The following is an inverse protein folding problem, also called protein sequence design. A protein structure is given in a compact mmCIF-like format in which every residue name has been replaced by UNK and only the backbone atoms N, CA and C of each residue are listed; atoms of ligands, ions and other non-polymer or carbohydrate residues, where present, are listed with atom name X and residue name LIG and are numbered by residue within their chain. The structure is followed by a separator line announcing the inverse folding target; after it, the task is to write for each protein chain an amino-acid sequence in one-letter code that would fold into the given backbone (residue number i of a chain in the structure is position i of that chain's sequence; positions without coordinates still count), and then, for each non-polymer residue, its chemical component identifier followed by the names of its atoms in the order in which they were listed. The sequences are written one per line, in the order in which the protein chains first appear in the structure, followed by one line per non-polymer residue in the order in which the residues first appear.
data_IF_305917683550
#
_entry.id   IF_305917683550
#
_cell.length_a   1.000
_cell.length_b   1.000
_cell.length_c   1.000
_cell.angle_alpha   90.00
_cell.angle_beta   90.00
_cell.angle_gamma   90.00
#
_symmetry.space_group_name_H-M   'P 1'
#
loop_
_entity.id
_entity.type
_entity.pdbx_description
1 polymer ?
#
# COMPACT_ATOMS: atom_id res chain seq x y z
N UNK A 1 11.86 1.69 -3.92
CA UNK A 1 11.81 2.82 -2.96
C UNK A 1 11.78 1.51 -1.55
N UNK A 2 12.91 2.51 -0.77
CA UNK A 2 13.18 1.88 0.34
C UNK A 2 11.54 1.75 1.19
N UNK A 3 11.16 1.18 1.85
CA UNK A 3 10.27 1.09 2.95
C UNK A 3 10.66 0.82 4.48
N UNK A 4 9.21 1.43 5.09
CA UNK A 4 9.22 0.28 6.66
C UNK A 4 8.28 0.40 7.41
N UNK A 5 7.79 0.33 8.43
CA UNK A 5 6.80 0.16 9.03
C UNK A 5 6.76 -0.02 10.24
N UNK A 6 5.44 0.21 11.04
CA UNK A 6 5.91 0.05 12.73
C UNK A 6 5.43 -1.45 13.17
N UNK A 7 6.25 -2.15 14.17
CA UNK A 7 5.90 -3.39 14.44
C UNK A 7 3.94 -3.38 14.79
N UNK A 8 4.15 -2.64 15.77
CA UNK A 8 3.04 -2.68 16.47
C UNK A 8 1.37 -2.58 15.48
N UNK A 9 1.76 -1.78 14.23
CA UNK A 9 1.21 -1.57 13.29
C UNK A 9 0.37 -2.77 12.34
N UNK A 10 1.93 -3.98 12.45
CA UNK A 10 1.80 -4.65 11.58
C UNK A 10 1.17 -5.47 12.30
N UNK A 11 1.01 -5.98 13.63
CA UNK A 11 -0.04 -6.82 14.38
C UNK A 11 -1.16 -6.53 14.00
N UNK A 12 -1.63 -5.25 14.38
CA UNK A 12 -3.02 -4.71 14.15
C UNK A 12 -3.44 -4.50 12.71
N UNK A 13 -2.99 -4.42 11.68
CA UNK A 13 -3.07 -4.57 9.98
C UNK A 13 -3.05 -6.32 9.70
N UNK A 14 -2.41 -7.07 10.40
CA UNK A 14 -2.73 -8.34 10.00
C UNK A 14 -4.00 -9.46 10.77
N UNK A 15 -4.36 -8.80 12.10
CA UNK A 15 -5.80 -8.98 12.97
C UNK A 15 -7.02 -8.56 11.68
N UNK A 16 -7.04 -6.89 11.34
CA UNK A 16 -7.95 -6.32 10.66
C UNK A 16 -8.10 -6.60 9.31
N UNK A 17 -6.80 -7.28 8.64
CA UNK A 17 -7.00 -6.81 6.95
C UNK A 17 -6.54 -8.23 6.59
N UNK A 18 -5.81 -9.14 7.60
CA UNK A 18 -5.06 -10.43 6.98
C UNK A 18 -4.15 -10.88 6.22
N UNK A 19 -3.64 -9.69 6.11
CA UNK A 19 -2.41 -9.64 5.48
C UNK A 19 -1.52 -8.37 6.15
N UNK A 20 0.10 -8.95 6.09
CA UNK A 20 1.04 -8.62 6.85
C UNK A 20 1.30 -6.84 5.95
N UNK A 21 2.16 -6.12 6.97
CA UNK A 21 2.52 -4.83 6.20
C UNK A 21 4.17 -5.06 5.23
N UNK A 22 4.57 -5.58 5.67
CA UNK A 22 5.95 -6.43 5.12
C UNK A 22 5.58 -6.58 3.54
N UNK A 23 4.53 -7.13 2.88
CA UNK A 23 3.76 -6.98 1.51
C UNK A 23 3.67 -6.09 0.87
N UNK A 24 3.96 -4.93 1.63
CA UNK A 24 4.10 -3.55 0.73
C UNK A 24 5.49 -3.26 0.62
N UNK A 25 6.26 -3.70 1.11
CA UNK A 25 8.10 -3.59 0.42
C UNK A 25 7.54 -4.29 -1.27
N UNK A 26 7.34 -5.20 -1.35
CA UNK A 26 7.13 -5.88 -2.68
C UNK A 26 6.08 -5.41 -3.80
N UNK A 27 5.34 -4.84 -2.79
CA UNK A 27 3.87 -4.06 -4.48
C UNK A 27 5.01 -2.48 -4.14
N UNK A 28 5.61 -2.21 -3.38
CA UNK A 28 5.46 -0.49 -3.68
C UNK A 28 7.15 -0.74 -4.35
N UNK A 29 7.79 -1.58 -4.80
CA UNK A 29 8.92 -1.71 -5.59
C UNK A 29 8.26 -2.71 -6.75
N UNK A 30 7.33 -2.86 -7.77
CA UNK A 30 7.05 -3.15 -8.29
C UNK A 30 6.31 -1.98 -9.55
N UNK A 31 7.23 -2.32 -10.68
CA UNK A 31 6.91 -1.09 -11.68
C UNK A 31 5.73 -0.82 -12.20
N UNK A 32 4.48 -1.75 -12.17
CA UNK A 32 3.28 -1.09 -12.69
C UNK A 32 2.30 -1.08 -11.10
N UNK A 33 2.49 0.18 -11.05
CA UNK A 33 1.65 1.16 -9.62
C UNK A 33 0.68 2.02 -10.06
N UNK A 34 -0.52 1.69 -9.53
CA UNK A 34 -1.61 2.81 -9.71
C UNK A 34 -1.41 3.63 -8.18
N UNK A 35 -1.16 4.50 -8.48
CA UNK A 35 -0.87 5.23 -7.31
C UNK A 35 -2.08 6.84 -7.16
N UNK A 36 -2.44 7.10 -6.18
CA UNK A 36 -3.01 8.26 -6.42
C UNK A 36 -3.11 8.99 -5.05
N UNK A 37 -3.51 10.03 -4.29
CA UNK A 37 -2.83 11.12 -3.25
C UNK A 37 -4.08 10.58 -2.68
N UNK A 38 -3.70 10.43 -0.88
CA UNK A 38 -5.22 10.56 -0.33
C UNK A 38 -5.68 12.17 -0.35
N UNK A 39 -6.96 12.49 -0.45
CA UNK A 39 -6.95 13.93 -0.21
C UNK A 39 -7.70 14.16 1.31
N UNK A 40 -8.02 12.98 1.16
CA UNK A 40 -8.99 13.04 2.66
C UNK A 40 -8.09 13.15 4.21
N UNK A 41 -6.86 13.28 3.87
CA UNK A 41 -5.82 12.68 5.10
C UNK A 41 -5.50 14.57 5.60
N UNK A 42 -5.46 14.50 6.92
CA UNK A 42 -5.40 15.00 7.60
C UNK A 42 -3.97 15.03 8.21
N UNK A 43 -3.33 16.15 8.66
CA UNK A 43 -1.75 16.45 8.58
C UNK A 43 -0.78 16.00 7.70
N UNK A 44 0.25 14.66 7.49
CA UNK A 44 0.92 14.13 6.89
C UNK A 44 0.37 13.64 5.59
N UNK A 45 0.61 14.01 4.45
CA UNK A 45 0.28 13.64 3.17
C UNK A 45 0.42 12.18 3.29
N UNK A 46 -0.90 11.79 2.85
CA UNK A 46 -0.54 10.21 2.43
C UNK A 46 -0.93 9.60 0.91
N UNK A 47 -0.57 8.46 0.88
CA UNK A 47 -0.96 8.01 -0.59
C UNK A 47 -1.56 6.60 -0.85
N UNK A 48 -1.82 6.33 -2.03
CA UNK A 48 -2.55 4.91 -2.05
C UNK A 48 -1.95 4.37 -3.45
N UNK A 49 -1.31 3.50 -3.51
CA UNK A 49 -0.81 2.38 -4.74
C UNK A 49 -1.62 1.20 -4.39
N UNK A 50 -2.34 1.07 -5.65
CA UNK A 50 -2.63 -0.56 -6.25
C UNK A 50 -1.36 -1.29 -6.87
N UNK A 51 -1.06 -1.95 -6.66
CA UNK A 51 -0.43 -2.95 -7.20
C UNK A 51 0.07 -4.74 -6.95
N UNK A 52 0.88 -5.29 -7.39
CA UNK A 52 0.57 -6.91 -7.13
C UNK A 52 2.31 -6.94 -6.29
N UNK A 53 1.97 -7.69 -4.96
CA UNK A 53 2.51 -8.19 -4.41
C UNK A 53 3.94 -8.81 -4.57
N UNK A 54 4.64 -9.85 -4.39
CA UNK A 54 5.87 -10.84 -4.93
C UNK A 54 4.98 -11.91 -5.44
N UNK A 55 4.01 -11.88 -5.04
CA UNK A 55 3.36 -13.36 -5.79
C UNK A 55 1.84 -13.23 -7.19
N UNK A 56 2.31 -11.72 -7.25
CA UNK A 56 1.24 -11.62 -8.56
C UNK A 56 -0.03 -11.09 -7.61
N UNK A 57 -0.07 -11.35 -6.59
CA UNK A 57 -1.32 -10.78 -5.99
C UNK A 57 -1.84 -9.89 -5.73
N UNK A 58 -2.82 -8.47 -6.41
CA UNK A 58 -3.12 -7.41 -6.04
C UNK A 58 -2.99 -6.75 -4.46
N UNK A 59 -2.57 -5.40 -4.58
CA UNK A 59 -2.59 -5.33 -2.96
C UNK A 59 -3.00 -3.75 -2.99
N UNK A 60 -3.78 -3.23 -1.86
CA UNK A 60 -3.59 -1.58 -1.48
C UNK A 60 -2.63 -1.28 -0.75
N UNK A 61 -1.80 0.01 -1.09
CA UNK A 61 -0.87 -0.08 0.39
C UNK A 61 -0.90 1.30 0.63
N UNK A 62 -0.94 1.50 1.68
CA UNK A 62 -1.47 3.46 2.20
C UNK A 62 0.01 3.69 2.95
N UNK A 63 0.67 4.82 2.20
CA UNK A 63 1.74 5.13 3.36
C UNK A 63 1.94 6.76 2.93
N UNK A 64 3.26 7.05 3.99
CA UNK A 64 3.57 8.56 3.76
C UNK A 64 5.17 8.56 3.48
N UNK A 65 5.31 9.72 2.79
CA UNK A 65 6.95 9.38 2.45
C UNK A 65 7.98 10.39 3.30
N UNK A 66 8.60 9.81 4.14
CA UNK A 66 9.70 10.43 4.70
C UNK A 66 11.19 10.56 4.13
N UNK A 67 11.25 11.54 2.97
CA UNK A 67 12.39 11.95 2.28
C UNK A 67 12.52 10.68 1.03
N UNK A 68 13.36 9.80 1.22
CA UNK A 68 13.32 8.42 -0.06
C UNK A 68 12.67 7.32 0.42
N UNK A 69 12.02 7.86 2.10
CA UNK A 69 11.66 6.32 1.94
C UNK A 69 10.26 6.58 2.63
N UNK A 70 9.40 5.14 2.08
CA UNK A 70 7.68 5.34 2.21
C UNK A 70 7.50 4.76 4.25
N UNK A 71 6.70 4.83 4.61
CA UNK A 71 6.54 4.61 5.75
C UNK A 71 5.13 3.96 5.32
N UNK A 72 5.06 2.07 5.69
CA UNK A 72 3.64 2.01 5.09
C UNK A 72 2.86 2.00 6.82
N UNK A 73 1.47 2.49 6.29
CA UNK A 73 0.41 2.63 7.23
C UNK A 73 -0.68 0.99 7.29
N UNK A 74 -1.10 0.99 6.17
CA UNK A 74 -1.91 -0.01 5.96
C UNK A 74 -1.25 -0.90 4.46
N UNK A 75 -1.98 -2.18 4.65
CA UNK A 75 -1.73 -3.01 3.86
C UNK A 75 -2.93 -3.65 3.46
N UNK A 76 -3.61 -3.56 2.51
CA UNK A 76 -5.09 -4.73 2.36
C UNK A 76 -5.57 -5.58 1.01
N UNK A 77 -6.70 -6.55 1.18
CA UNK A 77 -6.93 -6.74 -0.06
C UNK A 77 -7.63 -5.71 -1.04
N UNK A 78 -7.49 -5.57 -2.51
CA UNK A 78 -8.42 -4.65 -3.03
C UNK A 78 -10.10 -4.94 -3.22
N UNK A 79 -10.89 -3.90 -3.00
CA UNK A 79 -12.38 -4.21 -3.33
C UNK A 79 -12.04 -4.30 -4.93
N UNK A 80 -13.68 -4.64 -5.55
CA UNK A 80 -13.87 -5.02 -6.83
C UNK A 80 -13.48 -3.88 -8.04
N UNK A 81 -13.58 -2.35 -7.16
CA UNK A 81 -13.81 -1.16 -8.26
C UNK A 81 -12.30 -1.09 -8.35
N UNK A 82 -11.47 -1.03 -7.30
CA UNK A 82 -10.20 -0.62 -7.45
C UNK A 82 -9.45 -1.95 -8.23
N UNK A 83 -9.93 -3.07 -8.12
CA UNK A 83 -9.32 -3.84 -9.22
C UNK A 83 -9.63 -3.46 -10.57
N UNK A 84 -10.54 -2.78 -11.08
CA UNK A 84 -10.77 -2.61 -12.13
C UNK A 84 -10.35 -1.53 -12.40
N UNK A 85 -9.85 -0.30 -11.38
CA UNK A 85 -9.38 0.70 -11.46
C UNK A 85 -7.72 0.39 -12.54
N UNK A 86 -6.75 -0.40 -11.32
CA UNK A 86 -5.66 -0.92 -11.68
C UNK A 86 -5.58 -1.58 -13.11
N UNK A 87 -6.57 -2.56 -13.98
CA UNK A 87 -6.79 -3.01 -14.73
C UNK A 87 -6.46 -1.95 -16.18
N UNK A 88 -7.68 -0.85 -15.97
CA UNK A 88 -7.95 0.02 -16.59
C UNK A 88 -6.95 0.95 -16.62
N UNK A 89 -6.02 1.53 -15.67
CA UNK A 89 -5.27 2.44 -15.24
C UNK A 89 -3.67 2.00 -15.43
N UNK A 90 -3.61 0.14 -15.52
CA UNK A 90 -1.80 0.41 -15.57
C UNK A 90 -1.51 -0.76 -17.18
#
# INVERSE_FOLDING_TARGET
MPSSFDPKKDAANLRKHGVSLVEGDGVLNNLLLLTIEDTASEGEQRFVSIGMNVFGQLRVVVYTLRGDDARIISVRKPEPKEVRAYEEGV
#
